data_IF_146063341809
#
_entry.id   IF_146063341809
#
_cell.length_a   1.000
_cell.length_b   1.000
_cell.length_c   1.000
_cell.angle_alpha   90.00
_cell.angle_beta   90.00
_cell.angle_gamma   90.00
#
_symmetry.space_group_name_H-M   'P 1'
#
loop_
_entity.id
_entity.type
_entity.pdbx_description
1 polymer ?
#
# COMPACT_ATOMS: atom_id res chain seq x y z
N UNK A 1 -15.09 -16.03 -3.67
CA UNK A 1 -15.36 -15.09 -2.12
C UNK A 1 -14.37 -15.07 -1.08
N UNK A 2 -14.14 -17.00 -0.50
CA UNK A 2 -13.31 -17.07 0.17
C UNK A 2 -12.44 -16.46 -0.45
N UNK A 3 -11.52 -16.55 -1.27
CA UNK A 3 -9.90 -15.40 -1.08
C UNK A 3 -10.48 -14.29 -1.05
N UNK A 4 -11.35 -13.59 -1.97
CA UNK A 4 -11.60 -12.26 -2.12
C UNK A 4 -11.67 -11.93 -0.32
N UNK A 5 -13.05 -12.55 -0.04
CA UNK A 5 -13.23 -12.15 1.13
C UNK A 5 -12.09 -12.02 2.46
N UNK A 6 -11.10 -12.97 2.53
CA UNK A 6 -9.91 -12.94 3.02
C UNK A 6 -9.14 -12.10 2.66
N UNK A 7 -8.86 -11.82 1.81
CA UNK A 7 -8.13 -10.54 1.39
C UNK A 7 -8.52 -9.12 1.59
N UNK A 8 -9.44 -8.92 1.53
CA UNK A 8 -10.39 -7.85 2.09
C UNK A 8 -10.17 -7.49 3.61
N UNK A 9 -10.26 -8.51 4.52
CA UNK A 9 -10.31 -8.73 6.00
C UNK A 9 -8.92 -8.82 6.22
N UNK A 10 -7.80 -9.04 5.95
CA UNK A 10 -6.67 -9.06 5.63
C UNK A 10 -6.15 -7.42 5.76
N UNK A 11 -6.71 -6.55 4.31
CA UNK A 11 -6.08 -5.75 4.17
C UNK A 11 -6.85 -4.72 4.87
N UNK A 12 -8.43 -4.92 5.65
CA UNK A 12 -8.79 -4.22 6.50
C UNK A 12 -8.50 -4.01 7.95
N UNK A 13 -8.08 -5.47 8.29
CA UNK A 13 -7.22 -5.51 9.81
C UNK A 13 -5.99 -4.96 9.69
N UNK A 14 -5.24 -5.05 8.66
CA UNK A 14 -3.60 -4.81 9.03
C UNK A 14 -4.36 -3.03 8.85
N UNK A 15 -4.59 -1.88 8.12
CA UNK A 15 -4.96 -0.76 8.25
C UNK A 15 -5.59 -0.41 9.44
N UNK A 16 -6.23 -0.91 10.15
CA UNK A 16 -7.17 -0.61 10.98
C UNK A 16 -5.68 -0.70 12.03
N UNK A 17 -4.64 -1.89 12.11
CA UNK A 17 -3.87 -1.65 12.78
C UNK A 17 -3.04 -0.40 12.79
N UNK A 18 -2.62 -0.45 11.58
CA UNK A 18 -2.15 1.02 11.13
C UNK A 18 -2.15 2.37 11.70
N UNK A 19 -3.58 2.61 11.75
CA UNK A 19 -4.33 4.05 12.07
C UNK A 19 -4.32 3.62 14.00
N UNK A 20 -3.50 2.90 14.74
CA UNK A 20 -4.14 2.41 16.05
C UNK A 20 -4.92 1.91 16.49
N UNK A 21 -5.37 1.18 15.90
CA UNK A 21 -6.62 0.20 16.14
C UNK A 21 -7.78 0.88 16.71
N UNK A 22 -8.24 1.77 16.94
CA UNK A 22 -9.60 2.44 17.32
C UNK A 22 -9.01 3.74 16.55
N UNK A 23 -9.54 3.78 15.54
CA UNK A 23 -9.92 5.01 14.67
C UNK A 23 -10.94 5.59 14.96
N UNK A 24 -10.96 6.68 14.38
CA UNK A 24 -12.30 7.68 14.50
C UNK A 24 -12.96 7.47 13.42
N UNK A 25 -14.49 7.74 13.30
CA UNK A 25 -15.11 7.47 12.25
C UNK A 25 -15.01 7.42 10.90
N UNK A 26 -14.27 8.70 11.31
CA UNK A 26 -13.35 8.95 9.72
C UNK A 26 -12.28 8.42 9.15
N UNK A 27 -11.26 8.16 10.25
CA UNK A 27 -10.33 7.12 9.72
C UNK A 27 -11.00 5.82 9.67
N UNK A 28 -12.04 5.24 10.35
CA UNK A 28 -12.52 4.04 9.97
C UNK A 28 -13.15 3.73 8.44
N UNK A 29 -13.68 5.00 8.27
CA UNK A 29 -14.42 4.94 6.70
C UNK A 29 -13.42 5.16 6.16
N UNK A 30 -12.27 5.71 5.86
CA UNK A 30 -11.02 5.53 4.81
C UNK A 30 -10.66 4.31 5.10
N UNK A 31 -10.20 3.75 6.11
CA UNK A 31 -9.69 2.46 6.41
C UNK A 31 -10.67 1.34 5.54
N UNK A 32 -11.62 1.43 5.32
CA UNK A 32 -12.55 0.66 4.83
C UNK A 32 -12.66 0.59 3.68
N UNK A 33 -12.42 1.65 2.71
CA UNK A 33 -12.66 2.44 1.72
C UNK A 33 -10.96 1.73 1.09
N UNK A 34 -9.71 2.08 1.75
CA UNK A 34 -8.75 1.53 1.60
C UNK A 34 -8.59 0.26 1.03
N UNK A 35 -9.58 -0.53 2.29
CA UNK A 35 -9.93 -2.21 1.94
C UNK A 35 -10.19 -2.32 0.84
N UNK A 36 -11.70 -1.67 0.58
CA UNK A 36 -12.25 -1.77 -0.58
C UNK A 36 -11.89 -1.64 -1.99
N UNK A 37 -10.78 -0.71 -2.19
CA UNK A 37 -10.05 -0.53 -3.44
C UNK A 37 -8.85 -1.82 -3.35
N UNK A 38 -8.32 -2.11 -1.92
CA UNK A 38 -7.54 -3.32 -2.59
C UNK A 38 -8.14 -4.44 -2.91
N UNK A 39 -9.01 -4.54 -2.62
CA UNK A 39 -9.77 -5.90 -3.29
C UNK A 39 -10.26 -5.48 -4.81
N UNK A 40 -10.48 -4.53 -5.28
CA UNK A 40 -10.79 -4.11 -6.44
C UNK A 40 -9.48 -4.14 -7.12
N UNK A 41 -8.21 -4.02 -6.87
CA UNK A 41 -7.09 -4.22 -7.25
C UNK A 41 -6.62 -5.34 -7.48
N UNK A 42 -7.07 -6.02 -6.56
CA UNK A 42 -6.55 -7.30 -6.87
C UNK A 42 -7.61 -8.53 -7.57
N UNK A 43 -8.39 -7.70 -8.21
CA UNK A 43 -9.47 -8.38 -9.01
C UNK A 43 -9.32 -7.64 -10.20
N UNK A 44 -9.41 -6.61 -10.32
CA UNK A 44 -8.63 -6.30 -11.89
C UNK A 44 -7.10 -6.68 -11.97
N UNK A 45 -6.28 -6.64 -11.22
CA UNK A 45 -5.07 -7.89 -11.63
C UNK A 45 -5.55 -9.10 -11.81
N UNK A 46 -6.11 -9.44 -11.30
CA UNK A 46 -6.57 -10.88 -11.66
C UNK A 46 -6.86 -11.55 -13.41
N UNK A 47 -8.02 -9.90 -13.87
CA UNK A 47 -8.00 -10.36 -14.41
C UNK A 47 -7.28 -9.97 -15.27
N UNK A 48 -6.04 -9.16 -15.16
CA UNK A 48 -5.15 -8.47 -16.83
C UNK A 48 -4.51 -9.97 -16.40
N UNK A 49 -4.01 -10.80 -15.26
CA UNK A 49 -3.20 -12.11 -15.72
C UNK A 49 -4.37 -12.70 -16.43
N UNK A 50 -5.37 -13.31 -16.36
CA UNK A 50 -6.07 -14.04 -17.11
C UNK A 50 -6.26 -14.07 -18.54
N UNK A 51 -5.82 -12.45 -18.80
CA UNK A 51 -6.61 -12.03 -20.47
C UNK A 51 -5.19 -12.68 -21.18
N UNK A 52 -5.46 -12.57 -22.84
CA UNK A 52 -4.53 -13.54 -23.48
C UNK A 52 -3.32 -12.60 -24.16
N UNK A 53 -3.55 -11.51 -23.73
CA UNK A 53 -2.87 -10.26 -24.16
C UNK A 53 -3.35 -8.95 -23.77
N UNK A 54 -2.61 -8.38 -23.27
CA UNK A 54 -3.32 -6.40 -23.15
C UNK A 54 -3.40 -5.83 -23.93
N UNK A 55 -3.24 -6.24 -25.16
CA UNK A 55 -3.74 -5.57 -26.23
C UNK A 55 -4.47 -6.29 -26.88
N UNK A 56 -5.73 -6.04 -27.00
CA UNK A 56 -7.23 -6.66 -28.05
C UNK A 56 -6.86 -6.57 -29.46
N UNK A 57 -7.47 -7.67 -29.90
CA UNK A 57 -7.38 -7.54 -31.71
C UNK A 57 -7.65 -6.46 -32.08
N UNK A 58 -8.86 -5.31 -31.86
CA UNK A 58 -8.95 -4.27 -32.13
C UNK A 58 -7.92 -2.84 -31.84
N UNK A 59 -6.91 -3.94 -31.34
CA UNK A 59 -5.33 -2.54 -31.06
C UNK A 59 -6.22 -1.38 -29.83
N UNK A 60 -7.33 -1.77 -29.19
CA UNK A 60 -7.41 -1.17 -27.88
C UNK A 60 -6.90 -2.51 -26.87
N UNK A 61 -6.45 -1.47 -25.30
CA UNK A 61 -6.10 -2.09 -24.26
C UNK A 61 -7.45 -2.94 -23.24
N UNK A 62 -6.93 -3.64 -23.02
CA UNK A 62 -8.09 -4.24 -21.94
C UNK A 62 -8.69 -3.54 -21.12
N UNK A 63 -10.15 -4.04 -21.29
CA UNK A 63 -10.56 -2.80 -20.05
C UNK A 63 -10.12 -2.89 -18.87
N UNK A 64 -9.74 -4.19 -18.09
CA UNK A 64 -9.11 -4.06 -16.79
C UNK A 64 -7.52 -3.34 -16.14
N UNK A 65 -7.15 -3.23 -17.51
CA UNK A 65 -6.21 -2.28 -17.26
C UNK A 65 -6.32 -1.43 -16.61
N UNK A 66 -7.52 -0.50 -17.79
CA UNK A 66 -7.74 0.92 -17.15
C UNK A 66 -8.29 0.91 -15.45
N UNK A 67 -8.94 -0.32 -15.24
CA UNK A 67 -9.52 -0.28 -14.06
C UNK A 67 -8.44 -0.29 -13.01
N UNK A 68 -7.64 -0.81 -13.16
CA UNK A 68 -6.53 -1.31 -12.07
C UNK A 68 -5.92 0.01 -12.02
N UNK A 69 -4.99 0.73 -13.09
CA UNK A 69 -4.66 1.84 -13.04
C UNK A 69 -5.34 2.87 -12.10
N UNK A 70 -6.67 3.30 -12.50
CA UNK A 70 -7.12 4.07 -12.00
C UNK A 70 -7.13 3.90 -10.45
N UNK A 71 -7.89 2.37 -9.81
CA UNK A 71 -7.90 1.85 -8.52
C UNK A 71 -6.49 1.81 -7.65
N UNK A 72 -5.52 1.76 -8.29
CA UNK A 72 -4.03 1.90 -8.05
C UNK A 72 -4.16 3.48 -7.30
N UNK A 73 -4.41 4.12 -8.32
CA UNK A 73 -4.30 5.76 -7.99
C UNK A 73 -5.10 6.27 -7.20
N UNK A 74 -6.11 5.70 -6.76
CA UNK A 74 -7.64 6.33 -5.88
C UNK A 74 -7.34 5.09 -3.84
N UNK A 75 -6.62 4.22 -4.48
CA UNK A 75 -5.73 3.63 -3.55
C UNK A 75 -5.02 4.30 -2.86
N UNK A 76 -4.14 5.09 -3.00
CA UNK A 76 -2.93 5.67 -3.29
C UNK A 76 -3.35 7.01 -2.14
N UNK A 77 -4.30 7.33 -3.03
CA UNK A 77 -4.59 8.85 -2.47
C UNK A 77 -5.51 8.41 -0.65
N UNK A 78 -6.07 7.19 -0.81
CA UNK A 78 -6.38 6.75 0.68
C UNK A 78 -5.52 6.64 1.33
N UNK A 79 -3.82 6.00 0.92
CA UNK A 79 -3.17 5.38 1.97
C UNK A 79 -2.18 7.37 2.51
N UNK A 80 -2.31 8.00 1.14
CA UNK A 80 -1.82 8.95 1.83
C UNK A 80 -2.91 9.86 3.54
N UNK A 81 -4.11 10.02 2.87
CA UNK A 81 -4.98 10.21 3.72
C UNK A 81 -4.64 9.92 5.26
N UNK A 82 -4.59 8.37 5.21
CA UNK A 82 -4.03 7.70 6.37
C UNK A 82 -2.81 7.82 7.14
N UNK A 83 -2.04 8.45 6.40
CA UNK A 83 -0.69 8.54 6.59
C UNK A 83 -0.14 7.30 6.94
N UNK A 84 0.07 6.27 5.72
CA UNK A 84 0.52 4.69 6.17
C UNK A 84 2.05 5.43 5.85
N UNK A 85 2.66 5.92 5.12
CA UNK A 85 3.98 5.95 4.57
C UNK A 85 4.98 6.70 5.69
N UNK A 86 3.98 7.49 6.05
CA UNK A 86 4.61 8.16 7.35
C UNK A 86 4.77 6.95 8.88
N UNK A 87 3.25 6.29 8.73
CA UNK A 87 3.63 5.14 9.97
C UNK A 87 4.35 4.20 9.77
N UNK A 88 4.41 3.93 8.49
CA UNK A 88 5.52 2.56 8.54
C UNK A 88 6.85 3.02 8.55
N UNK A 89 7.14 4.58 8.19
CA UNK A 89 8.88 5.22 8.40
C UNK A 89 8.56 6.52 9.36
N UNK A 90 8.67 6.03 10.29
CA UNK A 90 8.61 7.08 11.06
C UNK A 90 9.78 8.09 11.03
N UNK A 91 9.54 9.24 10.62
CA UNK A 91 10.88 9.95 10.26
C UNK A 91 11.38 10.79 11.74
N UNK A 92 12.31 9.84 11.65
CA UNK A 92 13.45 10.69 13.07
C UNK A 92 13.89 11.86 12.71
N UNK A 93 14.09 12.96 14.07
CA UNK A 93 14.92 13.90 14.16
C UNK A 93 16.28 13.70 13.22
N UNK A 94 16.63 14.62 12.81
CA UNK A 94 17.65 14.28 12.40
C UNK A 94 18.88 14.25 13.30
N UNK A 95 19.29 14.43 14.37
CA UNK A 95 19.93 13.63 15.09
C UNK A 95 19.63 12.30 15.27
N UNK A 96 18.54 11.88 15.06
CA UNK A 96 17.91 10.69 15.35
C UNK A 96 18.74 9.77 14.00
N UNK A 97 18.37 10.46 13.48
CA UNK A 97 19.29 9.38 11.92
C UNK A 97 20.20 9.68 11.77
N UNK A 98 21.17 11.07 12.25
CA UNK A 98 22.20 10.92 11.90
C UNK A 98 23.34 9.96 13.16
N UNK A 99 22.38 9.78 14.08
CA UNK A 99 23.21 8.59 15.34
C UNK A 99 23.06 7.29 15.11
N UNK A 100 21.76 7.11 14.31
CA UNK A 100 21.88 6.04 13.80
C UNK A 100 22.93 5.31 12.73
N UNK A 101 22.69 6.18 12.04
CA UNK A 101 24.11 6.07 10.67
C UNK A 101 25.86 5.68 11.34
N UNK A 102 25.69 6.70 11.94
CA UNK A 102 26.71 6.71 12.74
C UNK A 102 26.96 5.17 13.63
N UNK A 103 25.99 4.83 14.25
CA UNK A 103 26.21 3.72 15.11
C UNK A 103 26.41 2.66 13.82
N UNK A 104 25.27 2.58 12.94
CA UNK A 104 25.84 1.60 11.63
C UNK A 104 26.96 1.55 11.07
N UNK A 105 27.49 2.61 10.88
CA UNK A 105 28.64 2.71 9.87
C UNK A 105 30.18 2.44 10.72
N UNK A 106 30.11 3.05 11.89
CA UNK A 106 31.22 2.76 13.24
C UNK A 106 31.65 1.08 12.48
N UNK A 107 31.51 0.15 12.82
CA UNK A 107 32.10 -0.94 13.14
C UNK A 107 32.42 -1.32 11.97
N UNK A 108 32.89 -0.54 10.70
CA UNK A 108 33.40 -0.80 9.80
C UNK A 108 35.10 0.25 10.05
N UNK A 109 35.36 0.57 10.82
CA UNK A 109 35.99 1.29 11.05
C UNK A 109 37.09 1.72 11.14
N UNK A 110 36.63 2.14 11.18
CA UNK A 110 37.45 1.87 11.47
C UNK A 110 37.83 2.39 11.15
N UNK A 111 38.36 2.12 11.21
CA UNK A 111 38.30 2.09 11.72
C UNK A 111 39.22 2.31 11.72
N UNK A 112 39.53 2.20 11.51
CA UNK A 112 39.71 2.63 11.53
C UNK A 112 41.25 3.04 11.51
N UNK A 113 40.92 2.83 11.64
CA UNK A 113 41.32 3.27 12.13
C UNK A 113 42.32 3.41 11.73
#
# INVERSE_FOLDING_TARGET
>A
RGALGKTYRTELSGLTAHVGGDPTLTLARLVEQGARLHLLEAMAWAETQAAPGLIRADGTPHPAIDVLLRTMRERREVLKLLGIERRQKPVPSLADYLSGRTTQQQPTPEPHD
#
